data_IF_129983478730
#
_entry.id   IF_129983478730
#
_cell.length_a   1.000
_cell.length_b   1.000
_cell.length_c   1.000
_cell.angle_alpha   90.00
_cell.angle_beta   90.00
_cell.angle_gamma   90.00
#
_symmetry.space_group_name_H-M   'P 1'
#
loop_
_entity.id
_entity.type
_entity.pdbx_description
1 polymer ?
#
# COMPACT_ATOMS: atom_id res chain seq x y z
N UNK A 1 -16.15 -50.59 -19.87
CA UNK A 1 -16.35 -49.92 -20.65
C UNK A 1 -16.45 -48.26 -19.86
N UNK A 2 -15.14 -47.77 -19.93
CA UNK A 2 -15.15 -46.28 -19.41
C UNK A 2 -15.14 -45.40 -20.67
N UNK A 3 -16.12 -44.59 -20.60
CA UNK A 3 -16.03 -43.29 -21.58
C UNK A 3 -15.66 -42.03 -20.89
N UNK A 4 -14.23 -41.71 -21.49
CA UNK A 4 -13.53 -41.17 -21.62
C UNK A 4 -14.12 -39.40 -22.35
N UNK A 5 -14.74 -38.71 -21.09
CA UNK A 5 -14.89 -37.41 -21.40
C UNK A 5 -13.85 -36.42 -21.82
N UNK A 6 -14.02 -35.99 -23.32
CA UNK A 6 -13.07 -35.31 -24.02
C UNK A 6 -13.91 -34.16 -23.67
N UNK A 7 -12.97 -33.21 -22.83
CA UNK A 7 -13.11 -31.67 -22.78
C UNK A 7 -12.27 -30.97 -24.00
N UNK A 8 -13.42 -30.50 -24.73
CA UNK A 8 -12.93 -29.70 -25.71
C UNK A 8 -12.47 -28.44 -25.49
N UNK A 9 -11.41 -27.46 -25.64
CA UNK A 9 -11.22 -26.67 -25.19
C UNK A 9 -11.64 -25.37 -26.06
N UNK A 10 -12.42 -24.38 -26.37
CA UNK A 10 -12.84 -23.45 -26.47
C UNK A 10 -11.55 -22.26 -26.83
N UNK A 11 -11.28 -21.59 -28.05
CA UNK A 11 -10.19 -20.82 -28.24
C UNK A 11 -10.39 -19.51 -27.44
N UNK A 12 -9.50 -18.93 -26.33
CA UNK A 12 -9.69 -17.89 -25.83
C UNK A 12 -9.35 -16.70 -26.78
N UNK A 13 -10.02 -16.17 -27.40
CA UNK A 13 -9.92 -14.89 -28.51
C UNK A 13 -9.23 -13.91 -27.31
N UNK A 14 -7.49 -12.94 -27.50
CA UNK A 14 -6.85 -12.36 -27.21
C UNK A 14 -7.24 -11.45 -28.28
N UNK A 15 -7.69 -10.64 -27.60
CA UNK A 15 -7.40 -8.96 -28.38
C UNK A 15 -5.78 -8.95 -28.74
N UNK A 16 -5.79 -8.35 -29.94
CA UNK A 16 -4.62 -8.39 -30.61
C UNK A 16 -4.88 -6.22 -30.04
N UNK A 17 -3.67 -6.22 -29.15
CA UNK A 17 -3.40 -4.64 -28.78
C UNK A 17 -2.29 -4.28 -29.82
N UNK A 18 -2.40 -3.24 -30.38
CA UNK A 18 -1.51 -2.30 -31.11
C UNK A 18 -0.13 -2.23 -31.00
N UNK A 19 0.89 -2.68 -31.14
CA UNK A 19 2.32 -2.47 -30.74
C UNK A 19 2.19 -0.95 -29.85
N UNK A 20 2.30 -0.09 -31.07
CA UNK A 20 1.81 1.52 -30.42
C UNK A 20 1.41 1.92 -29.32
N UNK A 21 0.03 1.20 -29.02
CA UNK A 21 -0.55 1.20 -27.87
C UNK A 21 0.37 1.12 -26.83
N UNK A 22 0.82 0.04 -26.84
CA UNK A 22 1.89 -0.75 -25.67
C UNK A 22 2.51 0.27 -25.10
N UNK A 23 3.36 0.98 -26.06
CA UNK A 23 4.48 2.03 -25.35
C UNK A 23 3.78 3.19 -25.19
N UNK A 24 2.50 3.68 -25.36
CA UNK A 24 2.34 4.34 -24.92
C UNK A 24 1.55 4.50 -23.39
N UNK A 25 0.93 3.25 -23.57
CA UNK A 25 0.41 3.11 -22.23
C UNK A 25 1.34 2.84 -21.36
N UNK A 26 2.56 2.22 -21.32
CA UNK A 26 3.30 1.80 -20.51
C UNK A 26 4.32 3.38 -20.39
N UNK A 27 4.72 3.99 -21.20
CA UNK A 27 4.82 5.76 -20.66
C UNK A 27 4.05 6.26 -20.08
N UNK A 28 3.26 6.30 -20.63
CA UNK A 28 2.41 7.42 -19.30
C UNK A 28 1.82 6.46 -17.75
N UNK A 29 1.62 5.21 -17.93
CA UNK A 29 1.47 4.51 -16.95
C UNK A 29 2.71 4.57 -15.42
N UNK A 30 4.57 4.46 -16.41
CA UNK A 30 5.78 5.40 -15.80
C UNK A 30 5.79 6.27 -15.00
N UNK A 31 5.16 7.49 -15.99
CA UNK A 31 5.06 8.72 -15.54
C UNK A 31 4.29 8.41 -14.60
N UNK A 32 3.02 8.17 -14.56
CA UNK A 32 1.97 8.42 -13.40
C UNK A 32 2.29 8.24 -12.01
N UNK A 33 2.65 6.55 -12.24
CA UNK A 33 3.34 5.86 -11.19
C UNK A 33 4.78 6.60 -10.43
N UNK A 34 5.50 7.31 -11.01
CA UNK A 34 6.59 8.01 -10.42
C UNK A 34 6.26 9.18 -9.78
N UNK A 35 5.26 10.04 -10.48
CA UNK A 35 4.88 11.11 -9.82
C UNK A 35 4.26 10.79 -8.42
N UNK A 36 3.35 9.48 -8.32
CA UNK A 36 2.65 9.00 -7.22
C UNK A 36 3.57 8.56 -5.99
N UNK A 37 4.80 7.89 -6.46
CA UNK A 37 5.70 7.54 -5.52
C UNK A 37 6.54 8.56 -4.95
N UNK A 38 6.90 9.79 -5.61
CA UNK A 38 7.58 11.12 -5.44
C UNK A 38 6.43 11.71 -4.33
N UNK A 39 5.41 11.85 -4.23
CA UNK A 39 4.19 12.35 -3.70
C UNK A 39 3.85 11.85 -2.25
N UNK A 40 3.58 10.26 -2.63
CA UNK A 40 3.84 9.78 -1.39
C UNK A 40 5.12 9.78 -0.99
N UNK A 41 6.09 9.47 -1.24
CA UNK A 41 7.39 9.79 -0.41
C UNK A 41 7.51 10.82 0.20
N UNK A 42 7.17 11.88 -0.27
CA UNK A 42 7.61 13.25 0.24
C UNK A 42 6.13 13.27 1.63
N UNK A 43 5.09 12.55 1.52
CA UNK A 43 4.40 12.58 2.41
C UNK A 43 4.40 12.14 3.92
N UNK A 44 5.56 10.97 3.28
CA UNK A 44 5.77 9.72 4.40
C UNK A 44 7.42 10.52 4.85
N UNK A 45 8.04 11.11 4.16
CA UNK A 45 9.17 11.39 5.11
C UNK A 45 8.94 12.79 5.59
N UNK A 46 8.25 13.85 5.26
CA UNK A 46 7.37 14.76 6.42
C UNK A 46 7.00 14.28 7.47
N UNK A 47 6.31 13.21 7.50
CA UNK A 47 5.79 12.44 8.51
C UNK A 47 6.39 11.79 9.57
N UNK A 48 7.76 11.76 9.32
CA UNK A 48 9.15 10.39 9.81
C UNK A 48 9.06 11.67 11.14
N UNK A 49 9.63 11.03 12.43
CA UNK A 49 10.06 11.55 13.75
C UNK A 49 11.26 12.10 13.30
N UNK A 50 11.67 13.18 14.15
CA UNK A 50 13.53 12.97 14.14
C UNK A 50 13.94 12.14 14.95
N UNK A 51 15.18 11.95 14.56
CA UNK A 51 16.00 10.50 15.15
C UNK A 51 15.75 9.39 14.60
N UNK A 52 14.66 9.41 13.71
CA UNK A 52 14.05 7.66 13.22
C UNK A 52 15.60 7.39 12.05
N UNK A 53 15.86 6.01 12.17
CA UNK A 53 16.84 5.42 11.89
C UNK A 53 16.55 4.11 11.07
N UNK A 54 15.44 3.49 11.53
CA UNK A 54 15.04 2.12 10.83
C UNK A 54 13.73 1.98 10.50
N UNK A 55 13.56 2.13 9.46
CA UNK A 55 11.67 2.02 8.68
C UNK A 55 11.64 0.45 8.56
N UNK A 56 10.20 0.35 8.36
CA UNK A 56 9.85 -1.21 8.14
C UNK A 56 8.55 -1.38 7.34
N UNK A 57 8.81 -0.79 5.99
CA UNK A 57 8.22 -1.16 4.81
C UNK A 57 6.50 -2.32 4.54
N UNK A 58 6.22 -2.65 5.18
CA UNK A 58 5.11 -3.45 4.92
C UNK A 58 4.04 -3.77 4.10
N UNK A 59 4.21 -4.82 2.86
CA UNK A 59 3.94 -5.26 1.71
C UNK A 59 4.72 -4.27 0.98
N UNK A 60 6.02 -4.07 1.06
CA UNK A 60 6.11 -2.56 -0.07
C UNK A 60 6.79 -3.10 -1.33
N UNK A 61 6.37 -4.36 -1.80
CA UNK A 61 6.03 -4.74 -3.40
C UNK A 61 8.00 -5.31 -3.69
N UNK A 62 8.33 -3.54 -4.57
CA UNK A 62 9.56 -3.83 -5.16
C UNK A 62 10.27 -2.77 -4.66
N UNK A 63 9.68 -2.55 -3.31
CA UNK A 63 10.88 -1.47 -2.48
C UNK A 63 10.52 0.34 -3.11
N UNK A 64 10.32 0.04 -4.41
CA UNK A 64 10.57 1.30 -4.78
C UNK A 64 9.99 2.76 -4.04
N UNK A 65 8.77 2.87 -3.28
CA UNK A 65 8.54 3.68 -2.57
C UNK A 65 9.15 3.91 -1.42
N UNK A 66 9.73 2.86 -0.58
CA UNK A 66 10.95 2.72 0.86
C UNK A 66 11.86 3.55 0.11
N UNK A 67 12.69 3.47 -0.68
CA UNK A 67 14.11 3.81 -1.36
C UNK A 67 14.19 5.24 -1.61
N UNK A 68 12.21 5.38 -1.79
CA UNK A 68 12.40 7.22 -2.67
C UNK A 68 12.17 8.18 -1.20
N UNK A 69 11.28 7.37 0.20
CA UNK A 69 12.12 7.73 1.40
C UNK A 69 13.46 7.98 1.79
N UNK A 70 13.95 6.61 1.87
CA UNK A 70 15.66 6.88 1.76
C UNK A 70 16.30 7.97 1.47
N UNK A 71 15.84 7.98 0.00
CA UNK A 71 16.65 9.69 -0.32
C UNK A 71 16.21 10.70 -0.09
N UNK A 72 15.15 10.95 0.48
CA UNK A 72 15.40 12.46 1.37
C UNK A 72 15.32 12.57 2.70
N UNK A 73 16.15 10.84 3.59
CA UNK A 73 16.00 10.83 4.62
C UNK A 73 17.18 9.60 4.63
N UNK A 74 18.27 9.80 4.63
CA UNK A 74 19.50 9.24 4.07
C UNK A 74 20.08 8.54 5.35
N UNK A 75 19.72 8.80 6.56
CA UNK A 75 20.06 8.09 8.23
C UNK A 75 19.38 7.44 8.25
N UNK A 76 18.07 6.94 7.13
CA UNK A 76 17.43 5.67 7.73
C UNK A 76 17.57 4.51 7.08
N UNK A 77 17.70 3.30 7.40
CA UNK A 77 17.87 2.28 7.24
C UNK A 77 16.05 1.51 6.75
N UNK A 78 16.04 1.59 5.59
CA UNK A 78 14.68 0.66 4.76
C UNK A 78 14.68 -1.15 5.09
N UNK A 79 13.98 -1.48 5.52
CA UNK A 79 13.49 -3.67 5.44
C UNK A 79 12.21 -3.49 5.13
N UNK A 80 12.03 -4.14 3.84
CA UNK A 80 10.79 -4.25 3.07
C UNK A 80 10.44 -6.02 3.76
N UNK A 81 9.28 -6.27 3.69
CA UNK A 81 8.39 -7.36 4.15
C UNK A 81 7.05 -7.37 2.67
N UNK A 82 7.21 -8.67 2.12
CA UNK A 82 6.39 -8.83 1.03
C UNK A 82 5.82 -10.40 1.31
N UNK A 83 4.24 -10.65 0.82
CA UNK A 83 4.54 -11.92 0.41
C UNK A 83 4.87 -12.61 -0.90
N UNK A 84 4.98 -12.11 -1.62
CA UNK A 84 6.29 -12.63 -1.91
C UNK A 84 6.61 -11.63 -2.79
N UNK A 85 7.91 -11.83 -2.64
CA UNK A 85 9.11 -11.32 -2.50
C UNK A 85 9.45 -11.27 -4.37
N UNK A 86 9.66 -9.91 -5.19
CA UNK A 86 9.86 -9.68 -6.38
C UNK A 86 10.99 -10.06 -6.89
N UNK A 87 11.75 -10.78 -7.97
CA UNK A 87 12.64 -11.41 -8.10
C UNK A 87 14.22 -9.87 -8.13
N UNK A 88 13.71 -8.49 -8.06
CA UNK A 88 14.51 -7.24 -8.16
C UNK A 88 13.79 -6.37 -7.06
N UNK A 89 14.54 -6.00 -6.10
CA UNK A 89 14.03 -5.17 -5.13
C UNK A 89 14.80 -3.90 -4.73
N UNK A 90 14.66 -2.46 -4.82
CA UNK A 90 15.46 -1.58 -4.16
C UNK A 90 15.70 -1.26 -2.78
N UNK A 91 15.20 -2.22 -2.14
CA UNK A 91 15.48 -2.08 -1.06
C UNK A 91 15.60 -3.79 -0.43
N UNK A 92 16.61 -4.37 0.76
CA UNK A 92 16.51 -5.43 1.43
C UNK A 92 14.83 -5.83 1.68
N UNK A 93 14.31 -7.19 1.29
CA UNK A 93 13.11 -7.80 1.62
C UNK A 93 12.85 -8.90 1.94
N UNK A 94 11.97 -9.20 2.58
CA UNK A 94 11.84 -10.56 3.49
C UNK A 94 10.36 -11.28 3.01
N UNK A 95 10.47 -12.47 2.89
CA UNK A 95 8.90 -12.68 2.93
C UNK A 95 8.44 -13.26 4.35
N UNK A 96 7.05 -13.08 4.09
CA UNK A 96 5.97 -13.31 5.06
C UNK A 96 5.07 -13.99 4.90
N UNK A 97 3.95 -14.48 5.73
CA UNK A 97 3.23 -14.83 5.68
C UNK A 97 1.06 -14.22 5.53
N UNK A 98 1.86 -12.84 5.46
CA UNK A 98 0.96 -11.81 5.46
C UNK A 98 -0.36 -11.52 6.43
N UNK A 99 0.20 -12.36 7.58
CA UNK A 99 -0.26 -12.32 9.00
C UNK A 99 0.94 -12.16 9.98
N UNK A 100 1.67 -13.06 10.44
CA UNK A 100 3.02 -12.74 11.17
C UNK A 100 4.21 -12.06 10.84
N UNK A 101 4.66 -10.84 11.25
CA UNK A 101 6.07 -10.50 11.07
C UNK A 101 6.85 -10.83 11.43
N UNK A 102 8.20 -11.41 10.53
CA UNK A 102 8.97 -12.11 11.24
C UNK A 102 10.17 -11.43 12.55
N UNK A 103 9.81 -10.50 13.20
CA UNK A 103 10.24 -9.29 13.96
C UNK A 103 10.05 -9.12 15.36
N UNK A 104 11.03 -8.93 16.51
CA UNK A 104 10.91 -8.75 17.74
C UNK A 104 10.03 -7.62 18.00
N UNK A 105 9.46 -7.51 19.25
CA UNK A 105 8.83 -6.42 19.47
C UNK A 105 9.80 -4.89 19.20
N UNK A 106 9.33 -3.88 19.04
CA UNK A 106 9.62 -2.50 19.27
C UNK A 106 10.83 -2.54 18.19
N UNK A 107 11.30 -3.37 17.25
CA UNK A 107 12.64 -3.43 15.93
C UNK A 107 12.95 -2.43 15.34
N UNK A 108 11.65 -1.51 14.86
CA UNK A 108 11.78 -0.56 14.14
C UNK A 108 11.53 0.44 14.62
N UNK A 109 12.00 1.57 14.23
CA UNK A 109 11.66 3.19 15.04
C UNK A 109 10.19 3.35 14.16
N UNK A 110 10.08 2.96 13.11
CA UNK A 110 8.97 3.16 12.06
C UNK A 110 8.58 2.44 11.39
N UNK A 111 7.35 1.85 10.99
CA UNK A 111 6.76 1.03 10.11
C UNK A 111 5.60 1.84 9.15
N UNK A 112 5.63 1.54 8.05
CA UNK A 112 4.80 2.18 7.18
C UNK A 112 4.11 0.80 6.58
N UNK A 113 2.56 1.29 6.25
CA UNK A 113 1.68 0.25 5.56
C UNK A 113 1.29 1.42 4.12
N UNK A 114 1.57 1.10 2.62
CA UNK A 114 1.07 1.75 2.24
C UNK A 114 0.07 0.85 1.03
N UNK A 115 -1.33 1.44 0.82
CA UNK A 115 -2.01 0.15 0.36
C UNK A 115 -2.13 -0.91 0.39
N UNK A 116 -1.97 -1.04 1.30
CA UNK A 116 -1.89 -2.63 2.23
C UNK A 116 -3.29 -3.02 2.72
N UNK A 117 -3.86 -2.73 3.67
CA UNK A 117 -4.97 -3.19 4.57
C UNK A 117 -6.17 -3.70 4.17
N UNK A 118 -6.16 -2.76 2.72
CA UNK A 118 -7.52 -3.17 2.14
C UNK A 118 -6.92 -4.53 0.94
N UNK A 119 -6.19 -5.11 1.14
CA UNK A 119 -5.97 -6.40 0.61
C UNK A 119 -5.47 -7.46 1.64
N UNK A 120 -5.41 -7.00 2.68
CA UNK A 120 -4.90 -8.17 4.06
C UNK A 120 -6.50 -9.05 3.90
N UNK A 121 -5.89 -10.24 4.46
CA UNK A 121 -6.73 -11.21 4.70
C UNK A 121 -7.73 -10.60 6.01
N UNK A 122 -6.81 -10.57 7.04
CA UNK A 122 -6.58 -10.03 8.61
C UNK A 122 -6.52 -9.08 8.84
N UNK A 123 -6.46 -7.89 8.25
CA UNK A 123 -6.11 -6.89 8.22
C UNK A 123 -6.25 -6.26 10.08
N UNK A 124 -7.10 -6.46 10.71
CA UNK A 124 -6.83 -6.14 12.25
C UNK A 124 -5.41 -6.87 13.00
N UNK A 125 -5.54 -7.85 12.19
CA UNK A 125 -4.21 -8.93 12.84
C UNK A 125 -2.94 -7.94 12.45
N UNK A 126 -2.91 -8.02 11.16
CA UNK A 126 -1.59 -7.53 10.36
C UNK A 126 -1.52 -5.99 11.16
N UNK A 127 -2.21 -5.50 11.36
CA UNK A 127 -2.37 -3.34 12.28
C UNK A 127 -1.88 -3.65 13.22
N UNK A 128 -2.01 -5.26 14.12
CA UNK A 128 -1.65 -5.47 15.60
C UNK A 128 -0.13 -5.52 15.60
N UNK A 129 0.07 -6.50 14.46
CA UNK A 129 1.34 -6.88 14.39
C UNK A 129 2.49 -5.77 13.92
N UNK A 130 1.97 -4.91 13.24
CA UNK A 130 2.89 -3.88 12.51
C UNK A 130 2.80 -2.96 14.10
N UNK A 131 1.93 -2.56 14.58
CA UNK A 131 2.01 -1.70 16.04
C UNK A 131 2.94 -2.17 16.77
N UNK A 132 2.89 -4.11 17.07
CA UNK A 132 4.09 -4.44 17.76
C UNK A 132 5.68 -4.62 17.26
N UNK A 133 5.92 -4.26 16.49
CA UNK A 133 7.24 -4.13 16.24
C UNK A 133 7.70 -2.45 16.01
N UNK A 134 6.61 -1.73 15.36
CA UNK A 134 7.04 -0.35 15.52
C UNK A 134 7.21 -0.04 17.05
N UNK A 135 8.35 0.49 17.41
CA UNK A 135 8.77 1.47 18.82
C UNK A 135 8.66 2.42 18.76
N UNK A 136 8.14 3.84 17.58
CA UNK A 136 7.77 5.14 17.55
C UNK A 136 6.42 5.28 16.91
N UNK A 137 6.24 5.01 16.01
CA UNK A 137 5.02 5.31 15.14
C UNK A 137 4.99 4.37 14.03
N UNK A 138 3.63 4.51 13.60
CA UNK A 138 3.04 3.88 12.74
C UNK A 138 2.45 4.46 11.48
N UNK A 139 3.08 4.96 10.68
CA UNK A 139 2.23 5.64 9.02
C UNK A 139 1.82 5.10 7.92
N UNK A 140 0.58 5.04 8.10
CA UNK A 140 -0.32 4.40 7.15
C UNK A 140 -1.00 4.95 5.86
N UNK A 141 -0.91 4.89 4.51
CA UNK A 141 -1.67 5.50 3.51
C UNK A 141 -2.19 4.36 3.33
N UNK A 142 -3.52 4.44 3.02
CA UNK A 142 -4.90 3.65 2.72
C UNK A 142 -5.97 4.62 2.12
N UNK A 143 -7.36 4.21 1.38
CA UNK A 143 -8.24 4.43 1.33
C UNK A 143 -9.25 4.84 1.87
N UNK A 144 -10.36 5.71 2.03
CA UNK A 144 -12.03 5.88 2.59
C UNK A 144 -12.55 6.05 1.38
N UNK A 145 -13.81 5.22 2.56
CA UNK A 145 -14.92 5.22 1.72
C UNK A 145 -16.03 6.60 2.41
N UNK A 146 -17.05 6.97 2.25
CA UNK A 146 -18.37 7.72 2.50
C UNK A 146 -18.45 8.85 1.78
N UNK A 147 -17.60 9.27 0.92
CA UNK A 147 -18.10 9.79 -0.25
C UNK A 147 -18.45 9.41 -1.82
N UNK A 148 -19.42 10.25 -2.10
CA UNK A 148 -20.11 10.09 -3.51
C UNK A 148 -19.65 9.26 -4.69
N UNK A 149 -19.74 8.33 -4.73
CA UNK A 149 -19.48 7.25 -5.78
C UNK A 149 -18.01 6.64 -4.91
N UNK A 150 -17.30 6.89 -3.74
CA UNK A 150 -16.19 6.14 -3.35
C UNK A 150 -16.17 4.87 -4.15
N UNK A 151 -16.66 3.87 -3.48
CA UNK A 151 -16.50 2.43 -3.59
C UNK A 151 -16.24 2.13 -5.48
N UNK A 152 -16.95 2.62 -6.30
CA UNK A 152 -16.72 2.51 -7.43
C UNK A 152 -15.73 2.97 -8.25
N UNK A 153 -15.34 4.84 -7.58
CA UNK A 153 -14.20 5.07 -7.94
C UNK A 153 -12.91 4.33 -7.57
N UNK A 154 -12.79 3.66 -6.58
CA UNK A 154 -11.90 3.25 -6.17
C UNK A 154 -11.35 1.70 -6.31
N UNK A 155 -12.64 0.94 -6.82
CA UNK A 155 -12.57 -0.13 -7.99
C UNK A 155 -12.27 -0.08 -8.70
N UNK A 156 -12.26 1.16 -9.55
CA UNK A 156 -11.92 1.71 -11.03
C UNK A 156 -10.49 1.52 -10.87
N UNK A 157 -10.29 2.45 -9.41
CA UNK A 157 -8.49 2.72 -9.31
C UNK A 157 -7.92 1.48 -9.18
N UNK A 158 -8.56 0.72 -7.98
CA UNK A 158 -7.41 -0.61 -7.54
C UNK A 158 -7.30 -1.42 -9.10
N UNK A 159 -8.44 -1.87 -9.82
CA UNK A 159 -8.48 -2.97 -10.81
C UNK A 159 -7.69 -1.89 -12.04
N UNK A 160 -7.24 -0.41 -12.50
CA UNK A 160 -6.44 0.05 -13.32
C UNK A 160 -5.09 0.07 -12.84
N UNK A 161 -4.95 -0.02 -11.47
CA UNK A 161 -3.36 0.08 -10.69
C UNK A 161 -2.93 -1.05 -10.44
N UNK A 162 -3.91 -2.33 -10.83
CA UNK A 162 -3.56 -4.05 -10.28
C UNK A 162 -3.35 -4.67 -11.79
N UNK A 163 -4.03 -4.14 -12.48
CA UNK A 163 -3.68 -4.85 -13.99
C UNK A 163 -2.30 -5.15 -14.58
N UNK A 164 -1.85 -6.38 -14.03
CA UNK A 164 -1.09 -7.52 -14.39
C UNK A 164 -0.13 -7.76 -13.48
N UNK A 165 -0.11 -7.46 -11.88
CA UNK A 165 0.11 -7.74 -10.95
C UNK A 165 -0.29 -8.83 -10.31
N UNK A 166 -1.33 -9.52 -10.37
CA UNK A 166 -1.88 -10.81 -9.72
C UNK A 166 -2.50 -10.53 -8.59
N UNK A 167 -2.44 -9.32 -8.17
CA UNK A 167 -2.72 -9.26 -6.74
C UNK A 167 -4.35 -9.25 -6.46
N UNK A 168 -4.35 -9.94 -5.64
CA UNK A 168 -6.13 -10.19 -4.82
C UNK A 168 -7.34 -8.98 -4.64
N UNK A 169 -7.95 -9.01 -5.58
CA UNK A 169 -8.90 -7.67 -5.26
C UNK A 169 -10.22 -7.84 -4.38
N UNK A 170 -9.49 -7.63 -3.13
CA UNK A 170 -10.59 -7.96 -2.01
C UNK A 170 -11.84 -6.58 -1.73
N UNK A 171 -11.20 -5.45 -2.17
CA UNK A 171 -12.20 -4.12 -2.39
C UNK A 171 -12.64 -3.66 -0.74
N UNK A 172 -11.74 -4.09 -0.05
CA UNK A 172 -12.24 -4.04 1.77
C UNK A 172 -12.35 -2.41 2.14
N UNK A 173 -12.33 -1.77 1.48
CA UNK A 173 -12.18 -0.33 2.08
C UNK A 173 -12.92 0.04 3.17
N UNK A 174 -12.60 0.84 4.50
CA UNK A 174 -12.98 0.91 5.54
C UNK A 174 -13.67 2.37 5.53
N UNK A 175 -14.42 2.57 5.95
CA UNK A 175 -14.57 4.39 6.57
C UNK A 175 -14.34 5.38 7.47
N UNK A 176 -14.35 6.33 7.55
CA UNK A 176 -13.45 6.79 8.56
C UNK A 176 -13.87 6.28 10.21
N UNK A 177 -15.03 5.87 10.62
CA UNK A 177 -15.18 5.04 11.96
C UNK A 177 -14.63 3.91 11.82
N UNK A 178 -14.62 3.10 10.88
CA UNK A 178 -14.59 1.81 10.80
C UNK A 178 -12.27 1.64 10.97
N UNK A 179 -11.53 2.60 10.57
CA UNK A 179 -10.28 3.40 10.47
C UNK A 179 -9.67 3.50 11.98
N UNK A 180 -11.20 4.32 12.39
CA UNK A 180 -11.07 5.05 14.53
C UNK A 180 -10.54 3.61 15.25
N UNK A 181 -11.95 2.80 14.66
CA UNK A 181 -11.96 1.90 15.68
C UNK A 181 -10.45 0.54 15.41
N UNK A 182 -10.41 0.58 13.78
CA UNK A 182 -9.02 -0.22 13.99
C UNK A 182 -7.86 0.34 14.85
N UNK A 183 -7.69 1.65 14.71
CA UNK A 183 -6.61 1.87 15.09
C UNK A 183 -6.35 1.92 16.84
N UNK A 184 -7.78 2.01 17.39
CA UNK A 184 -7.96 1.95 19.02
C UNK A 184 -7.75 0.46 18.95
N UNK A 185 -8.46 -0.43 18.18
CA UNK A 185 -8.16 -2.14 18.71
C UNK A 185 -6.82 -2.57 18.66
N UNK A 186 -5.98 -1.58 18.00
CA UNK A 186 -4.40 -1.75 17.71
C UNK A 186 -3.76 -1.02 18.99
N UNK A 187 -4.31 -0.42 19.75
CA UNK A 187 -3.48 0.12 20.25
C UNK A 187 -2.75 1.56 20.03
N UNK A 188 -3.26 2.06 19.43
CA UNK A 188 -2.51 3.00 18.28
C UNK A 188 -3.66 4.25 18.18
N UNK A 189 -2.79 5.59 18.54
CA UNK A 189 -3.49 6.99 18.25
C UNK A 189 -3.35 7.73 17.17
N UNK A 190 -3.89 7.76 16.63
CA UNK A 190 -3.45 9.22 15.71
C UNK A 190 -3.41 10.30 16.10
N UNK A 191 -2.41 11.13 15.29
CA UNK A 191 -1.58 12.33 15.92
C UNK A 191 -1.47 13.12 14.86
N UNK A 192 -1.07 12.78 13.46
CA UNK A 192 -1.42 13.96 12.01
C UNK A 192 -2.13 12.65 11.35
N UNK A 193 -2.94 13.90 10.69
CA UNK A 193 -3.54 12.88 9.11
C UNK A 193 -3.53 14.33 7.96
N UNK A 194 -3.48 13.90 6.72
CA UNK A 194 -3.08 14.60 5.76
C UNK A 194 -4.03 13.67 4.46
N UNK A 195 -5.17 14.17 4.07
CA UNK A 195 -6.05 13.86 2.92
C UNK A 195 -5.84 14.55 1.60
N UNK A 196 -4.77 15.49 1.28
CA UNK A 196 -4.47 15.99 -0.06
C UNK A 196 -2.93 15.72 -0.11
N UNK A 197 -3.03 14.86 -1.28
CA UNK A 197 -1.82 14.19 -1.04
C UNK A 197 -0.86 14.44 -2.00
N UNK A 198 -1.52 15.04 -3.54
CA UNK A 198 -1.00 15.68 -4.39
C UNK A 198 -0.45 14.18 -5.64
N UNK A 199 -1.11 12.89 -5.42
CA UNK A 199 -0.95 12.12 -6.19
C UNK A 199 -0.86 11.84 -7.85
N UNK A 200 -2.11 12.66 -7.85
CA UNK A 200 -2.50 12.74 -9.22
C UNK A 200 -2.51 14.44 -10.17
N UNK A 201 -1.94 14.55 -11.22
CA UNK A 201 -2.23 15.89 -11.93
C UNK A 201 -3.62 16.42 -12.55
N UNK A 202 -3.39 17.22 -12.68
CA UNK A 202 -5.02 18.15 -13.15
C UNK A 202 -5.39 17.46 -14.22
N UNK A 203 -6.55 17.27 -14.86
CA UNK A 203 -7.87 17.02 -14.01
C UNK A 203 -8.20 16.15 -13.46
N UNK A 204 -7.19 14.96 -13.65
CA UNK A 204 -7.10 13.83 -12.59
C UNK A 204 -7.13 13.50 -11.05
N UNK A 205 -6.43 14.65 -10.29
CA UNK A 205 -6.65 14.89 -8.72
C UNK A 205 -8.43 15.26 -8.39
N UNK A 206 -8.95 15.98 -9.12
CA UNK A 206 -10.49 15.85 -9.66
C UNK A 206 -11.26 14.58 -9.10
N UNK A 207 -10.97 13.80 -9.83
CA UNK A 207 -11.72 12.83 -9.67
C UNK A 207 -11.42 11.00 -8.72
N UNK A 208 -10.03 11.28 -9.00
CA UNK A 208 -9.09 10.21 -7.66
C UNK A 208 -8.32 10.70 -6.83
N UNK A 209 -8.54 11.84 -6.58
CA UNK A 209 -8.09 12.20 -4.88
C UNK A 209 -8.79 12.74 -3.94
N UNK A 210 -9.66 13.13 -4.39
CA UNK A 210 -11.15 14.22 -3.55
C UNK A 210 -11.70 12.99 -2.48
N UNK A 211 -11.02 13.39 -1.14
CA UNK A 211 -11.69 12.55 -0.17
C UNK A 211 -11.98 10.87 -0.41
N UNK A 212 -10.35 10.21 -1.24
CA UNK A 212 -10.25 8.52 -1.18
C UNK A 212 -9.25 8.11 -0.53
N UNK A 213 -8.31 8.98 -0.37
CA UNK A 213 -7.38 8.70 0.22
C UNK A 213 -6.73 9.48 1.77
N UNK A 214 -6.11 8.91 2.71
CA UNK A 214 -5.44 9.58 3.44
C UNK A 214 -4.06 8.72 3.88
N UNK A 215 -3.14 9.83 4.14
CA UNK A 215 -1.91 9.40 5.05
C UNK A 215 -1.80 9.82 6.72
N UNK A 216 -2.00 8.55 7.43
CA UNK A 216 -1.98 9.01 9.19
C UNK A 216 -0.83 8.71 9.62
N UNK A 217 -0.03 9.50 10.84
CA UNK A 217 0.86 9.00 11.54
C UNK A 217 -0.19 8.21 13.02
N UNK A 218 0.43 7.66 13.40
CA UNK A 218 -0.20 6.95 14.48
C UNK A 218 0.79 6.31 15.32
N UNK A 219 0.76 6.91 17.05
CA UNK A 219 1.99 6.17 17.63
C UNK A 219 1.18 5.13 18.80
N UNK A 220 1.81 4.64 19.46
CA UNK A 220 1.34 3.53 20.41
C UNK A 220 0.42 4.57 21.83
N UNK A 221 -0.50 3.94 22.30
CA UNK A 221 -1.38 4.84 23.13
C UNK A 221 -0.44 3.88 24.55
N UNK A 222 -0.03 4.94 25.37
CA UNK A 222 0.99 4.39 26.47
C UNK A 222 -0.56 3.51 27.20
N UNK A 223 0.38 2.41 27.53
CA UNK A 223 -0.26 2.23 28.83
C UNK A 223 -0.31 2.70 30.02
N UNK A 224 -1.57 2.90 30.13
CA UNK A 224 -1.79 3.86 32.03
C UNK A 224 -0.74 2.80 33.10
#
# INVERSE_FOLDING_TARGET
MSRRIVIERLPVNRPTIDPGSRITTALHGRLVFGRRVQALAENIAAMLPAGTRTLLDVGCGDGTLARAVVRRRPEIEATGVEVRARPQTAIPVREFDGRQLPFADRSFDVAILVDVLHHAEEPHLLLGEVARVAANCVIIKDHLTGAWLSHERLRLMDWVGNIGHGVPLRYAYWSPAQWEEAFRTAGLREVERREQLGLYGIPLRWFFERRLHFVSRLVPTQSE
#
